data_IF_545490787375
#
_entry.id   IF_545490787375
#
_cell.length_a   1.000
_cell.length_b   1.000
_cell.length_c   1.000
_cell.angle_alpha   90.00
_cell.angle_beta   90.00
_cell.angle_gamma   90.00
#
_symmetry.space_group_name_H-M   'P 1'
#
loop_
_entity.id
_entity.type
_entity.pdbx_description
1 polymer ?
#
# COMPACT_ATOMS: atom_id res chain seq x y z
N UNK A 1 60.48 18.50 28.64
CA UNK A 1 60.40 18.40 27.29
C UNK A 1 58.63 17.68 26.96
N UNK A 2 57.76 18.75 26.53
CA UNK A 2 57.34 18.74 24.92
C UNK A 2 57.06 17.46 24.35
N UNK A 3 55.47 17.28 24.78
CA UNK A 3 54.35 17.27 23.27
C UNK A 3 52.97 16.40 23.88
N UNK A 4 51.80 17.00 23.89
CA UNK A 4 50.74 17.14 23.01
C UNK A 4 50.11 15.75 23.45
N UNK A 5 48.80 15.95 23.61
CA UNK A 5 47.50 16.50 23.58
C UNK A 5 46.74 16.03 22.61
N UNK A 6 44.89 16.51 23.40
CA UNK A 6 44.34 16.17 22.84
C UNK A 6 43.76 15.17 22.03
N UNK A 7 43.20 14.40 22.05
CA UNK A 7 41.69 13.93 21.24
C UNK A 7 40.68 13.92 22.10
N UNK A 8 39.59 14.96 21.74
CA UNK A 8 38.28 14.22 22.61
C UNK A 8 37.52 13.57 22.20
N UNK A 9 36.89 12.82 23.24
CA UNK A 9 35.56 11.58 23.06
C UNK A 9 34.55 12.19 22.81
N UNK A 10 34.26 12.70 21.56
CA UNK A 10 33.11 13.04 20.78
C UNK A 10 31.88 11.90 20.58
N UNK A 11 30.91 12.21 21.84
CA UNK A 11 29.68 11.27 22.17
C UNK A 11 28.58 11.84 21.11
N UNK A 12 29.04 10.80 20.00
CA UNK A 12 28.38 10.87 18.92
C UNK A 12 27.25 10.17 19.31
N UNK A 13 25.99 10.50 19.56
CA UNK A 13 25.08 9.80 20.19
C UNK A 13 24.38 9.83 18.67
N UNK A 14 24.36 8.90 17.65
CA UNK A 14 23.93 8.18 16.86
C UNK A 14 22.45 7.95 16.85
N UNK A 15 21.73 9.11 16.76
CA UNK A 15 20.53 9.56 16.78
C UNK A 15 19.84 8.36 15.76
N UNK A 16 19.58 7.40 15.73
CA UNK A 16 18.93 6.25 14.41
C UNK A 16 17.99 6.59 15.04
N UNK A 17 17.35 8.41 14.21
CA UNK A 17 16.11 8.07 13.92
C UNK A 17 16.12 7.19 12.84
N UNK A 18 15.58 5.90 12.86
CA UNK A 18 14.69 5.13 11.32
C UNK A 18 13.90 6.11 11.52
N UNK A 19 14.67 6.49 10.14
CA UNK A 19 13.39 7.02 8.81
C UNK A 19 12.93 5.87 8.57
N UNK A 20 11.58 5.62 8.10
CA UNK A 20 11.09 4.53 7.70
C UNK A 20 11.89 4.02 6.81
N UNK A 21 12.01 3.11 6.09
CA UNK A 21 12.78 2.75 4.74
C UNK A 21 12.07 2.60 4.10
N UNK A 22 11.28 3.98 3.31
CA UNK A 22 10.50 3.42 1.83
C UNK A 22 11.03 3.54 0.94
N UNK A 23 10.46 1.92 1.05
CA UNK A 23 10.98 0.39 -0.14
C UNK A 23 11.04 1.33 -1.32
N UNK A 24 11.96 1.01 -2.20
CA UNK A 24 12.71 1.61 -3.14
C UNK A 24 11.86 0.65 -4.55
N UNK A 25 10.90 -0.08 -4.20
CA UNK A 25 10.24 -1.22 -5.34
C UNK A 25 8.58 -0.86 -5.50
N UNK A 26 7.96 0.28 -5.69
CA UNK A 26 6.88 0.71 -6.17
C UNK A 26 6.71 0.62 -7.49
N UNK A 27 6.56 -0.25 -7.73
CA UNK A 27 5.95 -0.48 -9.26
C UNK A 27 4.90 0.28 -9.52
N UNK A 28 4.03 0.66 -8.79
CA UNK A 28 3.04 1.72 -8.51
C UNK A 28 3.70 3.07 -8.40
N UNK A 29 3.04 3.50 -9.40
CA UNK A 29 3.38 4.96 -9.82
C UNK A 29 3.08 5.89 -8.88
N UNK A 30 3.81 7.50 -8.38
CA UNK A 30 3.63 7.93 -7.11
C UNK A 30 2.49 9.52 -7.83
N UNK A 31 1.53 9.41 -6.92
CA UNK A 31 0.56 10.53 -7.14
C UNK A 31 0.36 11.56 -6.68
N UNK A 32 1.59 12.04 -5.63
CA UNK A 32 2.00 13.32 -4.79
C UNK A 32 0.83 13.78 -3.73
N UNK A 33 0.03 12.73 -3.48
CA UNK A 33 -0.95 12.63 -2.07
C UNK A 33 -0.14 12.01 -0.82
N UNK A 34 0.56 12.58 0.18
CA UNK A 34 1.22 11.44 0.92
C UNK A 34 0.68 10.30 1.59
N UNK A 35 -0.46 10.78 1.80
CA UNK A 35 -1.25 9.90 2.29
C UNK A 35 -1.42 8.53 1.28
N UNK A 36 -1.54 8.81 0.36
CA UNK A 36 -2.13 7.84 -0.89
C UNK A 36 -0.86 7.28 -1.30
N UNK A 37 0.38 7.97 -1.59
CA UNK A 37 1.68 7.56 -1.86
C UNK A 37 2.23 6.03 -0.64
N UNK A 38 2.08 6.47 0.38
CA UNK A 38 2.50 5.90 1.89
C UNK A 38 1.33 4.63 1.73
N UNK A 39 -0.14 4.89 1.62
CA UNK A 39 -0.91 3.92 1.97
C UNK A 39 -0.66 2.84 0.71
N UNK A 40 -0.31 3.05 -0.23
CA UNK A 40 0.24 2.20 -1.66
C UNK A 40 1.54 1.23 -1.78
N UNK A 41 2.64 2.15 -1.30
CA UNK A 41 4.01 1.29 -0.92
C UNK A 41 3.44 0.07 0.81
N UNK A 42 2.95 0.46 1.74
CA UNK A 42 2.71 0.20 2.84
C UNK A 42 2.07 -1.47 2.10
N UNK A 43 1.00 -1.53 1.45
CA UNK A 43 -0.30 -2.59 0.78
C UNK A 43 1.00 -2.98 -0.15
N UNK A 44 1.65 -2.61 -0.89
CA UNK A 44 2.80 -3.78 -1.80
C UNK A 44 4.19 -4.52 -0.63
N UNK A 45 4.42 -3.69 -0.01
CA UNK A 45 5.38 -4.22 1.00
C UNK A 45 4.88 -5.40 1.62
N UNK A 46 3.09 -5.43 1.83
CA UNK A 46 2.61 -6.21 2.95
C UNK A 46 1.90 -7.05 2.34
N UNK A 47 1.56 -6.89 0.44
CA UNK A 47 1.43 -7.78 0.08
C UNK A 47 2.79 -9.10 -0.75
N UNK A 48 3.75 -8.59 -0.64
CA UNK A 48 4.97 -9.42 -0.65
C UNK A 48 4.93 -10.16 0.15
N UNK A 49 5.22 -9.78 1.72
CA UNK A 49 5.34 -10.60 2.54
C UNK A 49 4.94 -11.51 3.12
N UNK A 50 3.24 -10.83 2.73
CA UNK A 50 2.71 -12.23 2.75
C UNK A 50 2.28 -13.47 1.43
N UNK A 51 2.91 -12.91 0.50
CA UNK A 51 3.42 -14.12 -0.60
C UNK A 51 4.52 -15.01 -0.52
N UNK A 52 5.91 -14.36 0.29
CA UNK A 52 6.85 -14.43 0.49
C UNK A 52 7.14 -15.88 1.39
N UNK A 53 5.86 -15.45 1.92
CA UNK A 53 5.25 -16.52 3.76
C UNK A 53 5.03 -17.82 2.83
N UNK A 54 4.08 -17.01 2.24
CA UNK A 54 3.35 -18.60 1.40
C UNK A 54 4.14 -19.45 0.76
N UNK A 55 4.89 -19.16 -0.24
CA UNK A 55 6.19 -19.62 -1.17
C UNK A 55 7.01 -20.26 0.54
N UNK A 56 7.26 -19.48 1.40
CA UNK A 56 8.14 -20.29 2.15
C UNK A 56 7.58 -21.58 3.14
N UNK A 57 6.07 -21.38 3.87
CA UNK A 57 5.93 -22.71 4.21
C UNK A 57 4.66 -23.15 3.51
N UNK A 58 4.27 -22.75 2.95
CA UNK A 58 2.73 -23.51 1.97
C UNK A 58 2.97 -23.48 0.16
N UNK A 59 3.92 -24.40 -0.06
CA UNK A 59 4.42 -24.48 -1.39
C UNK A 59 3.16 -25.04 -2.26
N UNK A 60 2.45 -25.63 -1.41
CA UNK A 60 1.30 -26.54 -1.89
C UNK A 60 0.51 -25.25 -2.95
N UNK A 61 0.41 -23.89 -2.62
CA UNK A 61 -0.07 -22.78 -2.79
C UNK A 61 0.34 -21.78 -3.87
N UNK A 62 1.55 -22.48 -4.08
CA UNK A 62 2.38 -21.40 -4.85
C UNK A 62 1.94 -20.85 -6.23
N UNK A 63 1.08 -21.65 -6.84
CA UNK A 63 0.38 -20.96 -8.40
C UNK A 63 -0.68 -20.07 -7.83
N UNK A 64 -1.39 -20.09 -6.96
CA UNK A 64 -2.27 -19.66 -6.84
C UNK A 64 -1.84 -18.05 -5.73
N UNK A 65 -0.88 -18.28 -5.22
CA UNK A 65 0.31 -17.31 -4.16
C UNK A 65 0.65 -15.92 -5.80
N UNK A 66 1.13 -16.77 -6.59
CA UNK A 66 1.52 -15.73 -7.47
C UNK A 66 0.36 -14.91 -8.57
N UNK A 67 -0.82 -15.97 -8.79
CA UNK A 67 -1.30 -15.20 -9.31
C UNK A 67 -2.29 -14.27 -8.63
N UNK A 68 -2.45 -14.44 -7.38
CA UNK A 68 -2.96 -13.52 -5.94
C UNK A 68 -2.36 -12.16 -6.02
N UNK A 69 -0.98 -12.46 -5.74
CA UNK A 69 0.10 -11.66 -6.05
C UNK A 69 -0.25 -10.30 -7.08
N UNK A 70 0.32 -11.36 -8.18
CA UNK A 70 -0.33 -10.14 -9.66
C UNK A 70 -1.55 -9.79 -9.21
N UNK A 71 -2.74 -9.74 -9.41
CA UNK A 71 -4.01 -9.27 -9.16
C UNK A 71 -4.00 -8.31 -8.14
N UNK A 72 -3.26 -8.38 -6.85
CA UNK A 72 -3.60 -7.28 -5.66
C UNK A 72 -2.50 -6.23 -6.41
N UNK A 73 -1.36 -6.61 -7.23
CA UNK A 73 -0.40 -5.04 -7.59
C UNK A 73 -1.51 -4.65 -9.03
N UNK A 74 -2.12 -4.89 -9.54
CA UNK A 74 -2.66 -5.37 -10.77
C UNK A 74 -4.26 -4.12 -9.96
N UNK A 75 -5.04 -4.34 -8.95
CA UNK A 75 -5.91 -3.91 -8.12
C UNK A 75 -4.96 -2.18 -7.97
N UNK A 76 -4.02 -2.61 -7.25
CA UNK A 76 -3.66 -1.38 -6.74
C UNK A 76 -3.15 -0.48 -7.30
N UNK A 77 -2.30 -0.53 -8.57
CA UNK A 77 -2.09 0.14 -9.56
C UNK A 77 -3.32 0.80 -10.38
N UNK A 78 -4.76 0.25 -10.26
CA UNK A 78 -5.66 0.14 -11.03
C UNK A 78 -6.43 1.76 -9.92
N UNK A 79 -6.35 0.97 -8.60
CA UNK A 79 -7.04 2.44 -7.84
C UNK A 79 -6.11 3.55 -7.44
N UNK A 80 -4.78 3.39 -7.89
CA UNK A 80 -3.68 4.50 -7.86
C UNK A 80 -4.19 5.42 -9.06
N UNK A 81 -4.54 5.16 -10.47
CA UNK A 81 -4.80 5.60 -11.38
C UNK A 81 -6.67 6.21 -11.17
N UNK A 82 -7.20 5.73 -10.44
CA UNK A 82 -8.68 6.01 -10.03
C UNK A 82 -8.20 7.42 -9.37
N UNK A 83 -7.71 7.15 -8.14
CA UNK A 83 -7.37 8.14 -7.48
C UNK A 83 -6.69 9.43 -8.03
N UNK A 84 -5.63 9.30 -9.36
CA UNK A 84 -5.08 10.44 -9.39
C UNK A 84 -6.25 11.33 -10.30
N UNK A 85 -7.01 10.74 -11.18
CA UNK A 85 -8.38 10.78 -11.96
C UNK A 85 -9.31 11.79 -10.74
N UNK A 86 -9.61 11.43 -9.70
CA UNK A 86 -10.37 11.81 -8.85
C UNK A 86 -9.45 13.16 -8.05
N UNK A 87 -8.55 13.02 -7.66
CA UNK A 87 -7.94 13.72 -7.34
C UNK A 87 -7.46 15.53 -8.25
N UNK A 88 -7.57 15.00 -9.73
CA UNK A 88 -7.23 16.02 -10.74
C UNK A 88 -8.62 16.60 -10.88
N UNK A 89 -9.86 15.81 -10.63
CA UNK A 89 -11.37 16.08 -11.91
C UNK A 89 -12.28 16.16 -10.69
N UNK A 90 -12.37 15.08 -9.25
CA UNK A 90 -13.39 15.57 -8.34
C UNK A 90 -12.97 15.42 -7.39
N UNK A 91 -11.79 16.09 -6.50
CA UNK A 91 -11.01 16.24 -5.46
C UNK A 91 -12.34 16.07 -4.24
N UNK A 92 -13.55 17.04 -3.91
CA UNK A 92 -14.61 16.51 -3.29
C UNK A 92 -15.07 15.37 -3.06
N UNK A 93 -14.82 14.08 -3.92
CA UNK A 93 -15.48 12.99 -3.66
C UNK A 93 -13.86 11.73 -2.60
N UNK A 94 -13.20 12.64 -2.55
CA UNK A 94 -11.85 12.12 -1.55
C UNK A 94 -11.99 12.53 -0.25
N UNK A 95 -12.82 11.21 0.71
CA UNK A 95 -12.87 11.84 1.63
C UNK A 95 -11.89 11.28 2.89
N UNK A 96 -10.91 12.87 3.34
CA UNK A 96 -9.54 12.09 3.78
C UNK A 96 -9.81 12.61 5.21
N UNK A 97 -11.37 12.92 6.00
CA UNK A 97 -11.65 13.85 7.08
C UNK A 97 -12.61 12.76 8.27
N UNK A 98 -12.31 11.21 7.15
CA UNK A 98 -13.23 10.17 7.41
C UNK A 98 -12.62 9.03 7.84
N UNK A 99 -11.51 9.02 7.73
CA UNK A 99 -10.58 7.98 8.35
C UNK A 99 -9.95 6.97 6.83
N UNK A 100 -9.21 6.35 7.58
CA UNK A 100 -8.41 5.52 5.90
C UNK A 100 -9.68 4.27 4.92
N UNK A 101 -10.86 3.72 6.14
CA UNK A 101 -11.46 2.95 5.20
C UNK A 101 -12.10 4.49 4.29
N UNK A 102 -12.58 5.06 4.58
CA UNK A 102 -13.63 5.99 3.65
C UNK A 102 -12.43 6.72 2.15
N UNK A 103 -11.10 6.71 2.87
CA UNK A 103 -10.20 7.39 2.08
C UNK A 103 -9.92 6.53 0.89
N UNK A 104 -9.70 5.34 1.27
CA UNK A 104 -8.98 4.01 -0.03
C UNK A 104 -10.51 3.45 -0.76
N UNK A 105 -11.44 4.13 -0.54
CA UNK A 105 -12.95 3.93 -0.81
C UNK A 105 -13.15 4.53 -1.72
N UNK A 106 -12.70 4.90 -2.60
CA UNK A 106 -12.82 5.84 -3.98
C UNK A 106 -14.14 5.47 -4.57
N UNK A 107 -15.59 6.60 -4.26
CA UNK A 107 -16.22 7.06 -5.04
C UNK A 107 -16.34 6.92 -6.46
N UNK A 108 -16.46 5.69 -7.16
CA UNK A 108 -16.30 4.99 -8.95
C UNK A 108 -17.24 4.90 -9.47
N UNK A 109 -17.82 5.77 -10.10
CA UNK A 109 -18.98 5.83 -10.96
C UNK A 109 -18.61 5.17 -12.44
N UNK A 110 -19.27 4.71 -13.52
CA UNK A 110 -19.05 3.83 -14.65
C UNK A 110 -18.59 5.14 -15.46
N UNK A 111 -19.42 5.95 -15.56
CA UNK A 111 -19.39 7.11 -16.72
C UNK A 111 -17.77 7.81 -16.18
N UNK A 112 -17.06 7.51 -15.20
CA UNK A 112 -15.28 7.93 -15.04
C UNK A 112 -14.23 6.75 -15.56
N UNK A 113 -15.13 5.57 -15.38
CA UNK A 113 -14.01 4.81 -16.56
C UNK A 113 -14.33 4.87 -17.88
N UNK A 114 -15.42 5.49 -18.46
CA UNK A 114 -15.05 6.21 -19.95
C UNK A 114 -14.70 7.45 -20.18
N UNK A 115 -14.22 8.32 -19.39
CA UNK A 115 -13.75 9.32 -19.63
C UNK A 115 -12.51 9.10 -19.42
N UNK A 116 -12.02 8.17 -18.24
CA UNK A 116 -10.60 7.86 -18.15
C UNK A 116 -9.97 7.17 -19.25
N UNK A 117 -10.78 6.08 -19.89
CA UNK A 117 -10.61 5.58 -21.15
C UNK A 117 -9.85 6.25 -21.80
N UNK A 118 -11.03 7.24 -22.49
CA UNK A 118 -10.90 7.94 -23.78
C UNK A 118 -9.30 8.98 -22.96
N UNK A 119 -8.99 9.27 -21.98
CA UNK A 119 -7.83 10.36 -21.94
C UNK A 119 -6.43 9.39 -21.67
N UNK A 120 -6.47 7.80 -21.27
CA UNK A 120 -5.59 7.13 -20.98
C UNK A 120 -6.16 5.68 -21.06
N UNK A 121 -5.78 5.07 -22.44
CA UNK A 121 -5.88 3.75 -23.31
C UNK A 121 -5.19 2.91 -21.90
N UNK A 122 -4.45 3.16 -21.60
CA UNK A 122 -3.52 2.16 -20.45
C UNK A 122 -4.72 2.03 -18.78
N UNK A 123 -5.35 2.87 -18.97
CA UNK A 123 -6.16 2.31 -17.94
C UNK A 123 -7.17 1.14 -18.49
N UNK A 124 -7.85 1.41 -19.66
CA UNK A 124 -8.63 -0.03 -19.74
C UNK A 124 -7.87 -1.28 -20.18
N UNK A 125 -6.82 -1.67 -20.30
CA UNK A 125 -5.58 -2.45 -20.43
C UNK A 125 -5.59 -3.15 -18.58
N UNK A 126 -5.40 -2.07 -18.16
CA UNK A 126 -4.85 -2.13 -16.76
C UNK A 126 -6.44 -3.35 -15.78
N UNK A 127 -7.53 -2.39 -16.51
CA UNK A 127 -9.03 -2.88 -15.53
C UNK A 127 -9.29 -4.13 -16.13
N UNK A 128 -9.05 -4.53 -17.80
CA UNK A 128 -9.01 -5.55 -17.98
C UNK A 128 -8.57 -6.45 -17.39
N UNK A 129 -6.86 -6.44 -17.00
CA UNK A 129 -5.91 -6.90 -16.44
C UNK A 129 -6.25 -7.68 -15.02
N UNK A 130 -6.68 -6.25 -14.32
CA UNK A 130 -7.35 -6.55 -13.01
C UNK A 130 -8.34 -7.40 -12.89
N UNK A 131 -9.44 -7.36 -13.73
CA UNK A 131 -10.21 -8.19 -13.86
C UNK A 131 -10.25 -9.60 -14.09
N UNK A 132 -9.26 -9.65 -15.21
CA UNK A 132 -8.60 -11.04 -15.77
C UNK A 132 -8.13 -11.99 -14.45
N UNK A 133 -7.21 -11.42 -13.97
CA UNK A 133 -6.30 -11.58 -12.77
C UNK A 133 -7.54 -12.10 -11.74
N UNK A 134 -8.19 -11.63 -11.28
CA UNK A 134 -9.43 -11.38 -10.84
C UNK A 134 -10.28 -13.14 -10.75
N UNK A 135 -10.52 -13.36 -11.90
CA UNK A 135 -11.28 -14.03 -12.50
C UNK A 135 -10.46 -15.52 -12.45
N UNK A 136 -9.20 -15.68 -12.19
CA UNK A 136 -8.83 -16.79 -12.43
C UNK A 136 -8.28 -17.06 -11.13
N UNK A 137 -7.73 -16.29 -10.10
CA UNK A 137 -7.61 -16.35 -8.67
C UNK A 137 -9.08 -17.22 -8.07
N UNK A 138 -10.22 -16.45 -8.24
CA UNK A 138 -11.48 -17.03 -7.74
C UNK A 138 -11.93 -17.73 -8.67
N UNK A 139 -11.58 -18.53 -9.37
CA UNK A 139 -11.87 -19.75 -10.24
C UNK A 139 -10.53 -21.32 -9.88
N UNK A 140 -9.74 -20.62 -9.11
CA UNK A 140 -8.77 -21.39 -9.34
C UNK A 140 -8.93 -22.37 -7.69
N UNK A 141 -8.73 -23.44 -7.73
CA UNK A 141 -9.16 -24.50 -6.70
C UNK A 141 -8.66 -24.36 -5.43
N UNK A 142 -7.71 -24.25 -5.11
CA UNK A 142 -6.95 -23.45 -4.10
C UNK A 142 -6.75 -22.13 -3.38
N UNK A 143 -7.73 -21.80 -4.19
CA UNK A 143 -8.27 -20.08 -3.51
C UNK A 143 -8.26 -19.89 -2.13
N UNK A 144 -9.60 -20.81 -1.77
CA UNK A 144 -10.11 -20.97 -0.86
C UNK A 144 -9.20 -21.32 0.61
N UNK A 145 -8.59 -22.44 -0.10
CA UNK A 145 -7.28 -22.80 1.20
C UNK A 145 -6.22 -22.27 0.85
N UNK A 146 -5.82 -21.17 0.54
CA UNK A 146 -5.35 -20.27 0.70
C UNK A 146 -5.43 -19.00 1.46
N UNK A 147 -6.90 -18.46 1.20
CA UNK A 147 -7.74 -17.15 1.98
C UNK A 147 -7.74 -18.42 3.26
N UNK A 148 -8.23 -19.41 4.08
CA UNK A 148 -8.28 -19.61 5.00
C UNK A 148 -7.04 -19.79 5.74
N UNK A 149 -5.62 -20.43 5.03
CA UNK A 149 -4.32 -20.22 6.00
C UNK A 149 -4.01 -18.22 5.68
N UNK A 150 -4.29 -17.70 4.98
CA UNK A 150 -3.87 -16.28 5.39
C UNK A 150 -4.58 -15.69 6.79
N UNK A 151 -5.94 -16.52 6.80
CA UNK A 151 -6.51 -15.77 7.90
C UNK A 151 -5.75 -16.61 9.33
N UNK A 152 -5.31 -17.82 9.02
CA UNK A 152 -5.17 -18.40 9.72
C UNK A 152 -4.04 -17.68 10.67
N UNK A 153 -2.95 -16.99 9.74
CA UNK A 153 -1.71 -16.25 10.31
C UNK A 153 -2.30 -15.12 11.34
N UNK A 154 -3.33 -14.48 11.32
CA UNK A 154 -3.92 -13.35 11.71
C UNK A 154 -3.58 -13.73 13.25
N UNK A 155 -3.87 -14.79 13.75
CA UNK A 155 -3.99 -15.81 14.81
C UNK A 155 -3.17 -17.03 15.95
N UNK A 156 -1.69 -16.76 14.71
CA UNK A 156 -0.59 -17.33 14.47
C UNK A 156 0.23 -16.83 15.44
N UNK A 157 0.87 -17.23 16.84
CA UNK A 157 1.60 -16.44 17.65
C UNK A 157 2.94 -16.06 16.97
N UNK A 158 3.70 -16.87 16.16
CA UNK A 158 4.85 -16.74 15.24
C UNK A 158 4.67 -15.73 14.46
N UNK A 159 3.49 -15.10 14.02
CA UNK A 159 3.52 -14.39 12.83
C UNK A 159 2.55 -12.66 13.39
N UNK A 160 2.08 -13.34 14.76
CA UNK A 160 1.14 -11.82 15.22
C UNK A 160 2.20 -10.71 15.23
N UNK A 161 3.67 -10.54 15.76
CA UNK A 161 4.29 -9.60 15.57
C UNK A 161 4.32 -8.55 14.27
N UNK A 162 4.34 -9.48 13.41
CA UNK A 162 4.57 -8.99 11.49
C UNK A 162 2.93 -8.23 11.05
N UNK A 163 1.57 -8.77 11.69
CA UNK A 163 0.56 -8.32 11.94
C UNK A 163 0.19 -6.77 12.59
N UNK A 164 1.03 -7.31 13.91
CA UNK A 164 1.00 -5.88 14.95
C UNK A 164 1.77 -4.82 14.36
N UNK A 165 3.35 -4.80 13.47
CA UNK A 165 4.09 -3.46 12.96
C UNK A 165 2.84 -3.50 11.61
N UNK A 166 2.31 -4.13 10.84
CA UNK A 166 1.78 -3.45 9.86
C UNK A 166 1.08 -2.85 10.00
N UNK A 167 -0.26 -3.51 11.64
CA UNK A 167 -1.04 -2.12 11.83
C UNK A 167 -0.40 -0.99 12.31
N UNK A 168 0.59 -1.08 12.95
CA UNK A 168 1.56 0.53 13.35
C UNK A 168 1.64 1.26 12.38
N UNK A 169 1.92 0.36 10.88
CA UNK A 169 2.22 1.28 9.67
C UNK A 169 0.81 2.13 9.19
N UNK A 170 0.02 0.83 9.52
CA UNK A 170 -1.46 1.48 9.20
C UNK A 170 -1.51 2.96 9.75
N UNK A 171 -1.91 2.67 11.08
CA UNK A 171 -1.95 3.55 12.28
C UNK A 171 -1.08 5.30 12.04
N UNK A 172 0.37 5.12 11.28
CA UNK A 172 0.74 6.25 10.57
C UNK A 172 0.52 6.45 9.36
N UNK A 173 0.10 6.05 8.42
CA UNK A 173 -0.60 6.38 7.38
C UNK A 173 -2.18 7.48 7.66
N UNK A 174 -2.90 6.62 8.74
CA UNK A 174 -4.03 7.11 9.06
C UNK A 174 -3.26 9.06 9.56
N UNK A 175 -2.35 8.62 10.14
CA UNK A 175 -2.12 10.10 10.80
C UNK A 175 -1.71 11.09 10.19
N UNK A 176 -1.04 10.84 8.75
CA UNK A 176 -1.02 11.51 7.48
C UNK A 176 -1.70 12.21 6.86
N UNK A 177 -3.23 11.12 7.18
CA UNK A 177 -4.23 11.44 6.59
C UNK A 177 -4.74 12.92 7.20
N UNK A 178 -5.24 12.21 8.76
CA UNK A 178 -5.47 13.60 9.37
C UNK A 178 -5.04 14.69 9.23
N UNK A 179 -3.51 14.68 9.27
CA UNK A 179 -2.30 16.02 9.22
C UNK A 179 -3.09 16.72 8.03
N UNK A 180 -3.38 15.91 6.55
CA UNK A 180 -3.55 16.27 5.06
C UNK A 180 -4.86 16.51 5.66
N UNK A 181 -6.05 16.29 6.05
CA UNK A 181 -7.47 16.91 5.99
C UNK A 181 -7.30 18.46 6.86
N UNK A 182 -6.19 18.16 8.05
CA UNK A 182 -6.39 19.36 8.49
C UNK A 182 -5.70 20.84 8.17
N UNK A 183 -4.86 20.25 7.67
CA UNK A 183 -3.89 21.60 6.43
C UNK A 183 -5.19 21.74 5.39
N UNK A 184 -5.44 21.14 4.77
CA UNK A 184 -6.25 21.57 3.88
C UNK A 184 -7.79 22.39 4.51
N UNK A 185 -8.36 22.23 5.33
CA UNK A 185 -8.71 22.76 6.25
C UNK A 185 -8.23 24.06 6.24
N UNK A 186 -7.57 24.41 7.24
CA UNK A 186 -6.25 25.61 7.67
C UNK A 186 -6.22 26.15 6.11
N UNK A 187 -6.06 25.80 5.02
CA UNK A 187 -6.29 26.77 3.90
C UNK A 187 -6.86 26.99 2.78
N UNK A 188 -8.40 26.60 4.00
CA UNK A 188 -9.88 27.41 3.20
C UNK A 188 -10.21 28.82 4.26
N UNK A 189 -10.01 28.73 5.28
CA UNK A 189 -10.28 29.96 6.42
C UNK A 189 -8.63 30.65 6.14
#
# INVERSE_FOLDING_TARGET
MRRLGFVLFALSVFCWCAAPAWSKNSAIGKTGDKAWDAFIVLQTDWTQELHDLVLKEKKEFQEIADLSYEWRLAEMKLDTLKFQYLKKNRPETIERDKGLPAFVTLAWFPDYSEKLEKADPAFHKQENKAAGLKQKVEAHKDWQGLQDYLSSLQKDEKHKKRFDDFLEEMNAVQKILAQTAADQERQRH
#
